data_IF_286975862890
#
_entry.id   IF_286975862890
#
_cell.length_a   1.000
_cell.length_b   1.000
_cell.length_c   1.000
_cell.angle_alpha   90.00
_cell.angle_beta   90.00
_cell.angle_gamma   90.00
#
_symmetry.space_group_name_H-M   'P 1'
#
loop_
_entity.id
_entity.type
_entity.pdbx_description
1 polymer ?
#
# COMPACT_ATOMS: atom_id res chain seq x y z
N UNK A 1 -3.94 -23.23 -0.86
CA UNK A 1 -2.50 -22.64 -1.96
C UNK A 1 -1.86 -22.38 -0.79
N UNK A 2 -0.55 -22.87 -1.24
CA UNK A 2 0.59 -22.21 -0.68
C UNK A 2 1.40 -20.72 -0.89
N UNK A 3 0.90 -20.18 0.18
CA UNK A 3 1.27 -18.72 0.00
C UNK A 3 2.52 -18.09 0.62
N UNK A 4 3.06 -17.00 -0.27
CA UNK A 4 4.05 -16.22 0.83
C UNK A 4 4.03 -14.57 0.47
N UNK A 5 4.01 -14.19 2.11
CA UNK A 5 3.76 -13.01 1.93
C UNK A 5 5.20 -12.23 2.21
N UNK A 6 5.69 -11.86 1.29
CA UNK A 6 6.66 -10.90 1.44
C UNK A 6 6.58 -9.65 1.88
N UNK A 7 7.45 -9.13 2.73
CA UNK A 7 7.44 -8.27 3.77
C UNK A 7 6.00 -7.78 5.08
N UNK A 8 5.82 -9.27 5.84
CA UNK A 8 5.16 -9.27 6.70
C UNK A 8 4.88 -8.52 7.86
N UNK A 9 4.26 -7.53 7.70
CA UNK A 9 4.20 -5.96 8.53
C UNK A 9 2.97 -5.34 8.51
N UNK A 10 2.45 -4.07 8.70
CA UNK A 10 0.77 -3.69 8.83
C UNK A 10 0.11 -3.68 7.83
N UNK A 11 0.65 -3.98 6.66
CA UNK A 11 -0.91 -5.05 5.44
C UNK A 11 -0.48 -6.83 5.49
N UNK A 12 0.88 -7.07 5.40
CA UNK A 12 1.33 -8.42 5.06
C UNK A 12 0.87 -9.00 6.44
N UNK A 13 0.80 -8.68 7.78
CA UNK A 13 0.65 -9.64 8.69
C UNK A 13 -1.01 -10.06 8.84
N UNK A 14 -2.05 -8.93 8.91
CA UNK A 14 -3.11 -9.26 8.54
C UNK A 14 -3.94 -9.91 7.61
N UNK A 15 -3.12 -10.04 6.15
CA UNK A 15 -3.46 -10.57 5.20
C UNK A 15 -2.95 -11.84 5.19
N UNK A 16 -1.87 -12.48 6.04
CA UNK A 16 -1.77 -13.73 6.19
C UNK A 16 -2.34 -13.97 7.44
N UNK A 17 -3.07 -13.78 8.04
CA UNK A 17 -4.16 -14.17 8.98
C UNK A 17 -4.98 -14.38 8.09
N UNK A 18 -6.06 -13.60 7.32
CA UNK A 18 -6.34 -13.80 6.70
C UNK A 18 -7.08 -14.99 6.14
N UNK A 19 -5.61 -15.02 4.63
CA UNK A 19 -5.12 -16.03 3.64
C UNK A 19 -5.09 -17.15 4.84
N UNK A 20 -4.76 -17.24 5.98
CA UNK A 20 -4.63 -18.86 7.02
C UNK A 20 -6.08 -18.81 7.29
N UNK A 21 -7.01 -18.03 7.71
CA UNK A 21 -8.40 -18.40 7.87
C UNK A 21 -9.18 -19.01 7.03
N UNK A 22 -8.75 -18.83 5.55
CA UNK A 22 -9.78 -18.74 4.55
C UNK A 22 -8.46 -20.40 3.95
N UNK A 23 -7.60 -21.31 4.94
CA UNK A 23 -7.42 -22.41 5.05
C UNK A 23 -6.13 -22.68 3.60
N UNK A 24 -5.60 -21.69 3.52
CA UNK A 24 -4.31 -21.41 2.72
C UNK A 24 -2.81 -21.97 4.14
N UNK A 25 -1.66 -22.67 3.45
CA UNK A 25 -0.45 -22.46 3.87
C UNK A 25 -0.14 -21.67 3.76
N UNK A 26 0.32 -20.48 5.08
CA UNK A 26 0.98 -18.95 4.87
C UNK A 26 2.33 -19.00 5.05
N UNK A 27 3.37 -18.26 4.21
CA UNK A 27 3.95 -18.27 4.98
C UNK A 27 4.74 -16.66 4.78
N UNK A 28 6.03 -16.24 6.13
CA UNK A 28 5.55 -14.73 6.41
C UNK A 28 7.12 -14.57 5.91
N UNK A 29 7.72 -13.66 5.09
CA UNK A 29 9.16 -13.08 4.97
C UNK A 29 8.98 -11.92 5.71
N UNK A 30 9.63 -11.65 6.62
CA UNK A 30 10.38 -10.64 7.35
C UNK A 30 12.03 -10.62 7.75
N UNK A 31 12.51 -9.27 8.04
CA UNK A 31 14.06 -8.82 8.42
C UNK A 31 14.30 -9.33 9.55
N UNK A 32 13.36 -9.32 10.74
CA UNK A 32 13.48 -9.37 12.07
C UNK A 32 12.58 -10.36 12.74
N UNK A 33 13.40 -11.56 13.25
CA UNK A 33 13.09 -12.55 13.93
C UNK A 33 11.82 -11.99 15.51
N UNK A 34 11.87 -10.77 15.90
CA UNK A 34 11.13 -10.60 17.16
C UNK A 34 9.79 -10.69 16.73
N UNK A 35 9.08 -11.23 15.62
CA UNK A 35 7.59 -11.79 15.71
C UNK A 35 7.20 -13.12 15.52
N UNK A 36 7.77 -13.82 15.92
CA UNK A 36 7.82 -15.34 15.90
C UNK A 36 6.71 -15.47 16.30
N UNK A 37 6.02 -15.26 17.11
CA UNK A 37 4.45 -15.42 18.25
C UNK A 37 3.87 -14.85 17.86
N UNK A 38 3.89 -13.60 16.85
CA UNK A 38 2.73 -13.13 16.78
C UNK A 38 2.67 -13.60 15.18
N UNK A 39 3.69 -14.06 14.42
CA UNK A 39 3.35 -14.94 13.04
C UNK A 39 2.47 -16.22 13.60
N UNK A 40 2.80 -16.97 14.44
CA UNK A 40 2.32 -18.29 15.39
C UNK A 40 1.19 -18.26 15.03
N UNK A 41 0.42 -17.13 16.06
CA UNK A 41 -0.73 -16.77 16.17
C UNK A 41 -1.69 -16.69 15.36
N UNK A 42 -1.14 -15.98 14.37
CA UNK A 42 -1.93 -15.34 13.25
C UNK A 42 -2.03 -16.44 12.02
N UNK A 43 -1.05 -17.81 12.48
CA UNK A 43 -0.97 -19.29 11.85
C UNK A 43 -0.14 -18.71 10.37
N UNK A 44 0.39 -17.95 10.87
CA UNK A 44 1.63 -18.02 9.62
C UNK A 44 3.09 -18.24 10.02
N UNK A 45 3.78 -19.31 9.10
CA UNK A 45 5.04 -19.72 9.15
C UNK A 45 6.18 -18.81 9.08
N UNK A 46 6.79 -18.26 9.43
CA UNK A 46 8.00 -17.14 9.81
C UNK A 46 9.49 -17.80 8.90
N UNK A 47 9.26 -16.95 8.02
CA UNK A 47 10.54 -17.08 7.16
C UNK A 47 11.76 -15.48 7.66
N UNK A 48 12.63 -15.36 8.17
CA UNK A 48 13.52 -14.55 8.77
C UNK A 48 14.50 -14.71 7.31
N UNK A 49 14.52 -13.27 6.62
CA UNK A 49 15.15 -12.96 5.15
C UNK A 49 15.35 -10.99 4.75
N UNK A 50 16.77 -11.33 3.97
CA UNK A 50 16.64 -9.92 3.75
C UNK A 50 16.57 -9.61 2.41
N UNK A 51 15.54 -10.01 1.12
CA UNK A 51 15.85 -9.62 0.12
C UNK A 51 16.55 -8.58 -0.64
N UNK A 52 17.25 -8.15 0.29
CA UNK A 52 18.17 -6.75 -0.26
C UNK A 52 19.78 -7.39 -0.39
N UNK A 53 19.78 -9.03 0.34
CA UNK A 53 21.19 -9.00 0.24
C UNK A 53 20.79 -10.46 -0.87
N UNK A 54 22.54 -10.66 -1.51
CA UNK A 54 22.43 -11.70 -2.59
C UNK A 54 22.31 -13.32 -2.17
N UNK A 55 22.43 -13.54 -1.00
CA UNK A 55 21.62 -14.97 -0.90
C UNK A 55 20.54 -14.93 0.38
N UNK A 56 19.93 -13.76 0.15
CA UNK A 56 18.88 -13.43 1.19
C UNK A 56 17.59 -14.30 1.17
N UNK A 57 17.58 -15.02 0.42
CA UNK A 57 16.26 -16.07 -0.22
C UNK A 57 16.98 -17.65 0.18
N UNK A 58 18.26 -17.93 0.12
CA UNK A 58 18.87 -18.64 0.57
C UNK A 58 17.54 -19.79 1.55
N UNK A 59 17.25 -21.07 1.17
CA UNK A 59 16.30 -22.17 1.73
C UNK A 59 15.16 -21.89 1.46
N UNK A 60 14.34 -20.39 1.25
CA UNK A 60 13.02 -20.50 0.60
C UNK A 60 12.75 -21.45 -0.24
N UNK A 61 11.64 -22.00 0.17
CA UNK A 61 11.10 -23.11 -0.88
C UNK A 61 10.35 -22.29 -2.39
N UNK A 62 10.44 -23.02 -3.09
CA UNK A 62 10.24 -22.57 -4.67
C UNK A 62 8.76 -22.69 -5.56
N UNK A 63 8.10 -23.75 -3.98
CA UNK A 63 6.98 -24.42 -4.44
C UNK A 63 5.59 -23.58 -4.08
N UNK A 64 5.55 -22.19 -4.25
CA UNK A 64 4.43 -21.29 -3.85
C UNK A 64 3.83 -20.93 -4.94
N UNK A 65 2.85 -21.31 -4.61
CA UNK A 65 1.12 -20.94 -5.57
C UNK A 65 0.66 -19.41 -5.88
N UNK A 66 0.78 -18.39 -4.17
CA UNK A 66 0.80 -17.70 -4.34
C UNK A 66 1.93 -16.74 -3.87
N UNK A 67 2.21 -15.42 -4.19
CA UNK A 67 3.32 -14.64 -3.89
C UNK A 67 2.57 -13.29 -3.94
N UNK A 68 2.89 -12.42 -2.46
CA UNK A 68 2.63 -11.00 -2.36
C UNK A 68 3.52 -10.24 -1.91
N UNK A 69 4.51 -9.34 -2.73
CA UNK A 69 5.14 -8.57 -2.32
C UNK A 69 4.32 -7.37 -2.18
N UNK A 70 4.20 -6.85 -0.66
CA UNK A 70 3.90 -5.77 -0.09
C UNK A 70 5.00 -5.29 1.14
N UNK A 71 6.41 -5.54 0.64
CA UNK A 71 7.46 -4.76 1.49
C UNK A 71 6.48 -3.44 1.81
N UNK A 72 7.37 -2.39 2.41
CA UNK A 72 7.59 -1.09 2.42
C UNK A 72 8.89 -0.57 2.91
N UNK A 73 9.30 0.50 2.64
CA UNK A 73 10.55 1.00 3.07
C UNK A 73 9.82 2.04 4.30
N UNK A 74 10.82 1.59 5.54
CA UNK A 74 10.98 2.64 6.74
C UNK A 74 10.82 3.98 6.75
N UNK A 75 10.91 4.59 5.38
CA UNK A 75 11.64 5.66 4.86
C UNK A 75 12.86 5.60 4.03
N UNK A 76 13.65 6.77 3.87
CA UNK A 76 14.59 6.95 3.26
C UNK A 76 15.08 7.40 1.98
N UNK A 77 16.87 7.65 1.47
CA UNK A 77 16.81 7.95 0.35
C UNK A 77 16.17 7.69 -1.08
N UNK A 78 16.45 7.72 -2.45
CA UNK A 78 16.16 6.95 -3.29
C UNK A 78 17.01 5.40 -3.40
N UNK A 79 18.46 5.71 -3.24
CA UNK A 79 19.37 4.78 -3.01
C UNK A 79 18.78 3.28 -2.42
N UNK A 80 18.32 4.28 -1.34
CA UNK A 80 17.11 2.91 -0.29
C UNK A 80 16.17 2.23 -0.85
N UNK A 81 15.56 3.19 -1.56
CA UNK A 81 14.34 2.62 -2.15
C UNK A 81 14.24 1.90 -3.39
N UNK A 82 15.71 2.12 -4.50
CA UNK A 82 16.26 1.08 -5.09
C UNK A 82 16.65 -0.15 -4.65
N UNK A 83 17.26 0.00 -3.97
CA UNK A 83 17.68 -1.46 -2.62
C UNK A 83 16.78 -2.17 -2.52
N UNK A 84 15.86 -1.57 -1.85
CA UNK A 84 14.74 -2.09 -1.39
C UNK A 84 13.33 -2.96 -2.76
N UNK A 85 13.01 -1.65 -3.52
CA UNK A 85 11.97 -2.34 -4.23
C UNK A 85 12.66 -2.77 -5.88
N UNK A 86 13.52 -2.36 -6.29
CA UNK A 86 14.10 -2.47 -7.28
C UNK A 86 15.13 -4.14 -7.82
N UNK A 87 16.02 -3.75 -6.94
CA UNK A 87 17.24 -4.80 -6.52
C UNK A 87 16.08 -6.23 -5.92
N UNK A 88 15.60 -5.68 -4.99
CA UNK A 88 14.87 -6.74 -4.16
C UNK A 88 13.42 -7.09 -4.81
N UNK A 89 13.55 -6.57 -5.94
CA UNK A 89 11.73 -7.57 -7.15
C UNK A 89 13.07 -8.22 -7.74
N UNK A 90 14.07 -7.76 -8.44
CA UNK A 90 15.01 -8.65 -9.48
C UNK A 90 14.96 -9.93 -8.46
N UNK A 91 15.41 -9.94 -7.40
CA UNK A 91 15.87 -11.07 -6.93
C UNK A 91 14.86 -12.10 -6.71
N UNK A 92 13.65 -11.50 -6.75
CA UNK A 92 12.45 -12.38 -6.39
C UNK A 92 12.31 -12.95 -7.60
N UNK A 93 12.27 -12.28 -8.89
CA UNK A 93 11.83 -12.59 -10.38
C UNK A 93 12.87 -13.36 -10.86
N UNK A 94 13.99 -13.97 -10.16
CA UNK A 94 15.26 -14.86 -10.48
C UNK A 94 14.91 -15.96 -9.53
N UNK A 95 14.62 -15.77 -8.50
CA UNK A 95 14.23 -16.80 -7.44
C UNK A 95 13.18 -17.47 -7.70
N UNK A 96 12.21 -17.04 -8.05
CA UNK A 96 11.34 -17.80 -8.86
C UNK A 96 10.79 -18.14 -10.38
N UNK A 97 11.99 -17.73 -11.01
CA UNK A 97 12.03 -17.78 -12.38
C UNK A 97 12.12 -19.09 -13.41
N UNK A 98 12.62 -20.00 -12.62
CA UNK A 98 12.61 -21.48 -12.58
C UNK A 98 11.17 -22.36 -12.44
N UNK A 99 10.30 -21.61 -11.26
CA UNK A 99 9.69 -22.31 -10.76
C UNK A 99 8.08 -21.59 -10.39
N UNK A 100 7.97 -20.47 -11.37
CA UNK A 100 6.72 -19.55 -11.26
C UNK A 100 5.63 -19.79 -10.44
N UNK A 101 4.84 -19.11 -9.61
CA UNK A 101 4.09 -18.79 -8.49
C UNK A 101 2.78 -19.27 -9.85
N UNK A 102 1.88 -19.40 -9.28
CA UNK A 102 0.38 -19.36 -10.24
C UNK A 102 -0.20 -17.75 -10.20
N UNK A 103 0.61 -16.92 -8.94
CA UNK A 103 0.28 -15.74 -8.58
C UNK A 103 1.06 -15.07 -8.25
N UNK A 104 1.42 -13.81 -8.88
CA UNK A 104 2.61 -12.88 -8.18
C UNK A 104 1.57 -11.55 -7.78
N UNK A 105 1.35 -10.73 -6.93
CA UNK A 105 1.03 -9.88 -6.38
C UNK A 105 1.89 -8.96 -5.79
N UNK A 106 2.14 -7.79 -6.82
CA UNK A 106 3.22 -6.58 -6.22
C UNK A 106 2.50 -5.35 -5.70
N UNK A 107 1.95 -4.70 -4.51
CA UNK A 107 2.21 -3.01 -4.01
C UNK A 107 2.66 -2.40 -4.58
N UNK A 108 2.34 -1.87 -5.46
CA UNK A 108 3.03 -0.45 -5.87
C UNK A 108 2.55 0.90 -5.05
N UNK A 109 2.61 1.73 -5.61
CA UNK A 109 1.85 3.01 -5.07
C UNK A 109 0.86 4.32 -5.99
N UNK A 110 0.20 4.65 -6.00
CA UNK A 110 -0.49 6.05 -6.67
C UNK A 110 0.51 7.00 -6.59
N UNK A 111 1.57 7.11 -6.09
CA UNK A 111 2.91 8.01 -6.66
C UNK A 111 3.25 8.29 -7.42
N UNK A 112 3.65 7.18 -8.31
CA UNK A 112 3.77 7.03 -9.86
C UNK A 112 2.64 8.03 -10.80
N UNK A 113 2.00 8.51 -10.58
CA UNK A 113 1.02 9.75 -11.06
C UNK A 113 1.68 10.85 -10.26
N UNK A 114 2.04 11.69 -11.78
CA UNK A 114 2.49 12.69 -11.20
C UNK A 114 1.78 14.03 -11.34
N UNK A 115 0.34 13.66 -11.84
CA UNK A 115 -0.49 15.26 -12.01
C UNK A 115 -0.78 16.40 -10.97
N UNK A 116 -0.15 16.62 -10.58
CA UNK A 116 -0.89 18.35 -9.99
C UNK A 116 -1.89 19.51 -10.38
N UNK A 117 -2.81 19.29 -11.45
CA UNK A 117 -3.95 19.83 -11.83
C UNK A 117 -5.21 19.25 -11.26
N UNK A 118 -5.52 18.21 -10.15
CA UNK A 118 -6.52 17.85 -10.02
C UNK A 118 -7.60 16.91 -11.24
N UNK A 119 -7.12 16.91 -12.08
CA UNK A 119 -7.38 15.59 -13.06
C UNK A 119 -7.46 14.54 -12.49
N UNK A 120 -8.36 13.75 -13.42
CA UNK A 120 -8.69 12.16 -13.02
C UNK A 120 -7.51 11.12 -13.34
N UNK A 121 -7.42 10.22 -12.69
CA UNK A 121 -6.46 9.23 -13.58
C UNK A 121 -6.95 8.03 -13.31
N UNK A 122 -6.53 7.08 -14.63
CA UNK A 122 -6.50 5.82 -14.96
C UNK A 122 -5.61 5.21 -15.02
N UNK A 123 -5.35 3.41 -14.65
CA UNK A 123 -4.18 2.97 -15.13
C UNK A 123 -3.58 3.13 -16.06
N UNK A 124 -3.99 3.47 -17.19
CA UNK A 124 -3.47 3.81 -18.50
C UNK A 124 -2.96 5.62 -18.83
N UNK A 125 -3.17 6.35 -17.61
CA UNK A 125 -2.73 7.83 -17.49
C UNK A 125 -1.13 8.12 -17.25
N UNK A 126 -0.50 8.69 -17.98
CA UNK A 126 0.95 8.89 -18.23
C UNK A 126 1.07 9.01 -16.39
N UNK A 127 2.07 8.00 -16.19
CA UNK A 127 3.00 8.58 -15.31
C UNK A 127 4.34 9.10 -15.01
N UNK A 128 4.74 10.40 -14.51
CA UNK A 128 5.63 11.28 -14.37
C UNK A 128 5.97 11.90 -13.16
N UNK A 129 6.36 10.88 -12.22
CA UNK A 129 6.29 11.34 -10.95
C UNK A 129 7.96 12.13 -11.26
N UNK A 130 7.65 13.48 -10.20
CA UNK A 130 8.58 14.03 -9.79
C UNK A 130 9.80 13.81 -8.48
N UNK A 131 8.98 13.12 -7.84
CA UNK A 131 9.80 12.54 -6.48
C UNK A 131 10.95 11.53 -7.01
N UNK A 132 12.31 10.90 -6.91
CA UNK A 132 12.74 9.93 -7.03
C UNK A 132 12.56 8.68 -6.87
N UNK A 133 11.87 8.88 -5.53
CA UNK A 133 11.20 7.75 -4.53
C UNK A 133 10.26 6.69 -5.31
N UNK A 134 9.11 7.73 -6.02
CA UNK A 134 8.18 7.57 -6.61
C UNK A 134 8.71 6.95 -8.58
N UNK A 135 9.86 7.63 -9.22
CA UNK A 135 10.64 7.24 -10.01
C UNK A 135 11.03 5.59 -9.85
N UNK A 136 11.88 5.32 -8.67
CA UNK A 136 12.02 4.01 -8.48
C UNK A 136 10.93 2.89 -8.52
N UNK A 137 9.81 3.18 -7.71
CA UNK A 137 8.55 2.29 -7.93
C UNK A 137 8.09 2.49 -9.75
N UNK A 138 8.12 3.50 -10.32
CA UNK A 138 7.85 3.09 -11.44
C UNK A 138 8.59 2.21 -12.21
N UNK A 139 10.07 2.45 -12.03
CA UNK A 139 11.18 1.58 -12.83
C UNK A 139 11.14 -0.10 -12.66
N UNK A 140 10.44 -0.26 -10.85
CA UNK A 140 10.05 -1.60 -10.24
C UNK A 140 8.58 -1.87 -11.28
N UNK A 141 7.68 -1.16 -11.38
CA UNK A 141 7.18 -1.75 -12.41
C UNK A 141 7.03 -2.39 -13.27
N UNK A 142 8.01 -1.68 -14.25
CA UNK A 142 8.73 -1.41 -15.96
C UNK A 142 9.53 -2.57 -15.56
N UNK A 143 10.14 -3.29 -14.89
CA UNK A 143 10.90 -4.21 -14.43
C UNK A 143 9.97 -5.56 -14.74
N UNK A 144 8.75 -5.13 -13.34
CA UNK A 144 8.17 -6.59 -13.13
C UNK A 144 7.04 -7.16 -14.70
N UNK A 145 6.62 -5.88 -15.61
CA UNK A 145 6.03 -6.19 -16.77
C UNK A 145 7.16 -6.63 -17.74
N UNK A 146 8.35 -6.24 -17.87
CA UNK A 146 9.09 -6.84 -18.38
C UNK A 146 9.21 -8.08 -18.32
N UNK A 147 9.11 -9.00 -16.93
CA UNK A 147 9.72 -10.35 -17.17
C UNK A 147 7.77 -10.81 -17.19
N UNK A 148 7.05 -10.17 -17.22
CA UNK A 148 5.24 -10.33 -17.57
C UNK A 148 5.90 -11.00 -19.00
N UNK A 149 6.04 -9.84 -19.77
CA UNK A 149 6.09 -10.49 -21.49
C UNK A 149 7.20 -11.29 -21.60
N UNK A 150 8.39 -11.26 -21.06
CA UNK A 150 9.60 -12.07 -21.39
C UNK A 150 9.56 -13.21 -20.98
N UNK A 151 9.12 -13.33 -19.41
CA UNK A 151 9.50 -14.89 -18.94
C UNK A 151 8.03 -15.39 -18.64
N UNK A 152 6.92 -15.23 -18.99
CA UNK A 152 6.20 -15.19 -18.85
C UNK A 152 5.34 -15.19 -17.34
N UNK A 153 6.12 -14.41 -16.39
CA UNK A 153 6.22 -14.52 -15.33
C UNK A 153 4.38 -13.58 -14.53
N UNK A 154 3.58 -14.17 -13.67
CA UNK A 154 2.62 -13.86 -13.50
C UNK A 154 2.23 -12.78 -12.55
N UNK A 155 2.71 -11.81 -12.29
CA UNK A 155 2.61 -10.51 -12.29
C UNK A 155 1.44 -10.14 -12.16
N UNK A 156 0.38 -9.17 -11.38
CA UNK A 156 -0.26 -8.29 -11.64
C UNK A 156 0.56 -7.11 -10.21
N UNK A 157 0.08 -6.00 -10.63
CA UNK A 157 0.18 -5.04 -10.28
C UNK A 157 -0.57 -4.24 -9.60
N UNK A 158 -0.92 -3.76 -8.12
CA UNK A 158 -1.65 -3.11 -7.10
C UNK A 158 -1.05 -1.79 -7.04
N UNK A 159 -1.41 -0.61 -7.53
CA UNK A 159 -0.77 0.97 -7.37
C UNK A 159 -2.01 1.42 -5.97
N UNK A 160 -1.31 1.28 -4.66
CA UNK A 160 -1.73 1.45 -3.54
C UNK A 160 -1.84 2.99 -3.43
N UNK A 161 -3.11 3.53 -2.55
CA UNK A 161 -2.78 4.90 -1.94
C UNK A 161 -2.84 4.93 -0.98
N UNK A 162 -2.87 6.24 -0.19
CA UNK A 162 -2.33 5.91 1.10
C UNK A 162 -3.08 5.60 2.07
N UNK A 163 -2.18 4.81 2.84
CA UNK A 163 -3.00 3.76 3.52
C UNK A 163 -3.55 4.10 4.91
N UNK A 164 -4.32 4.06 5.14
CA UNK A 164 -4.93 4.43 6.74
C UNK A 164 -6.05 3.02 7.41
N UNK A 165 -5.87 3.21 9.06
CA UNK A 165 -6.50 2.16 9.30
C UNK A 165 -5.93 1.88 10.67
N UNK A 166 -6.15 1.07 11.53
CA UNK A 166 -5.44 0.65 13.15
C UNK A 166 -4.13 1.15 12.99
N UNK A 167 -3.79 2.26 14.08
CA UNK A 167 -2.91 3.00 14.43
C UNK A 167 -2.18 3.47 13.13
N UNK A 168 -2.84 3.80 11.72
CA UNK A 168 -2.05 4.26 10.73
C UNK A 168 -2.96 5.44 10.59
N UNK A 169 -2.00 6.48 9.28
CA UNK A 169 -3.35 7.59 9.05
C UNK A 169 -2.11 8.97 9.09
N UNK A 170 -1.75 9.21 7.97
CA UNK A 170 -0.75 10.08 8.39
C UNK A 170 -1.59 12.07 9.03
N UNK A 171 -2.57 12.20 8.03
CA UNK A 171 -3.85 13.57 8.43
C UNK A 171 -3.84 13.08 9.74
N UNK A 172 -4.42 12.03 9.75
CA UNK A 172 -5.52 11.81 10.84
C UNK A 172 -4.51 11.66 12.34
N UNK A 173 -3.37 11.34 12.38
CA UNK A 173 -2.72 11.17 13.69
C UNK A 173 -1.80 12.81 13.74
N UNK A 174 -1.33 13.54 12.53
CA UNK A 174 -1.21 14.78 12.75
C UNK A 174 -2.42 15.88 13.12
N UNK A 175 -3.80 15.94 13.13
CA UNK A 175 -4.75 15.99 13.97
C UNK A 175 -5.19 16.25 15.05
N UNK A 176 -4.51 14.77 15.64
CA UNK A 176 -4.80 14.18 16.90
C UNK A 176 -3.42 14.84 17.76
N UNK A 177 -2.92 14.97 17.11
CA UNK A 177 -1.51 15.45 17.78
C UNK A 177 -1.47 17.25 17.57
N UNK A 178 -2.56 17.78 17.11
CA UNK A 178 -2.58 19.47 16.67
C UNK A 178 -1.06 19.59 15.75
N UNK A 179 -0.38 19.05 15.01
CA UNK A 179 0.70 19.18 14.10
C UNK A 179 -0.28 19.24 12.32
N UNK A 180 -1.66 18.91 12.40
CA UNK A 180 -1.88 19.19 10.93
C UNK A 180 -1.92 21.06 10.60
N UNK A 181 -1.92 20.87 9.08
CA UNK A 181 -2.13 22.14 8.77
C UNK A 181 -2.78 21.79 7.09
N UNK A 182 -3.83 23.18 7.02
CA UNK A 182 -4.21 23.46 5.59
C UNK A 182 -3.41 23.93 5.12
N UNK A 183 -3.15 22.96 3.73
CA UNK A 183 -2.31 23.76 2.60
C UNK A 183 -3.03 24.52 1.34
N UNK A 184 -2.56 26.27 1.08
CA UNK A 184 -3.14 26.78 0.08
C UNK A 184 -4.97 26.69 0.64
N UNK A 185 -5.72 26.67 -0.25
CA UNK A 185 -7.41 26.75 -0.24
C UNK A 185 -7.49 25.70 0.12
N UNK A 186 -6.73 23.94 0.61
CA UNK A 186 -7.16 23.17 1.14
C UNK A 186 -7.89 22.35 -0.27
N UNK A 187 -8.20 22.52 -1.28
CA UNK A 187 -8.39 21.92 -2.30
C UNK A 187 -7.45 20.56 -2.83
N UNK A 188 -6.37 20.77 -2.47
CA UNK A 188 -5.61 19.22 -2.78
C UNK A 188 -6.16 18.19 -2.42
N UNK A 189 -6.42 17.40 -3.47
CA UNK A 189 -7.39 15.91 -3.56
C UNK A 189 -6.16 15.21 -2.84
N UNK A 190 -6.74 14.13 -1.98
CA UNK A 190 -6.26 13.21 -1.00
C UNK A 190 -7.15 11.79 -1.60
N UNK A 191 -6.35 10.81 -1.49
CA UNK A 191 -6.75 9.73 -2.07
C UNK A 191 -6.41 8.35 -1.00
N UNK A 192 -7.39 8.26 -0.51
CA UNK A 192 -6.29 7.06 0.64
C UNK A 192 -7.35 5.73 0.09
N UNK A 193 -6.98 4.82 1.04
CA UNK A 193 -7.42 3.39 1.23
C UNK A 193 -7.83 2.79 2.65
N UNK A 194 -8.39 2.53 3.06
CA UNK A 194 -8.43 1.63 4.39
C UNK A 194 -7.90 -0.18 4.26
N UNK A 195 -6.78 -0.10 5.13
CA UNK A 195 -5.63 -1.28 5.27
C UNK A 195 -6.52 -2.42 5.60
N UNK A 196 -7.95 -2.78 5.80
CA UNK A 196 -8.80 -4.12 5.24
C UNK A 196 -9.07 -4.15 3.72
N UNK A 197 -9.10 -2.87 3.78
CA UNK A 197 -9.57 -2.86 1.83
C UNK A 197 -8.02 -3.13 0.79
N UNK A 198 -6.83 -2.88 1.31
CA UNK A 198 -6.08 -2.92 0.64
C UNK A 198 -5.58 -4.53 0.92
N UNK A 199 -5.85 -5.45 1.93
CA UNK A 199 -6.07 -6.65 2.26
C UNK A 199 -7.23 -7.70 1.30
N UNK A 200 -8.26 -6.93 0.89
CA UNK A 200 -9.70 -7.56 0.19
C UNK A 200 -9.20 -7.62 -1.48
N UNK A 201 -8.81 -6.12 -1.67
CA UNK A 201 -8.12 -5.76 -3.23
C UNK A 201 -6.97 -7.12 -3.69
N UNK A 202 -5.86 -7.05 -2.43
CA UNK A 202 -4.98 -8.33 -2.59
C UNK A 202 -5.29 -9.73 -3.01
N UNK A 203 -5.98 -10.12 -2.28
CA UNK A 203 -7.09 -11.59 -2.25
C UNK A 203 -7.75 -11.50 -3.89
N UNK A 204 -8.88 -10.42 -3.74
CA UNK A 204 -9.17 -10.11 -5.22
C UNK A 204 -8.19 -10.40 -6.35
N UNK A 205 -6.74 -9.62 -6.71
CA UNK A 205 -5.99 -9.91 -7.18
C UNK A 205 -4.95 -11.09 -7.27
N UNK A 206 -4.83 -11.98 -6.29
CA UNK A 206 -4.65 -13.49 -6.24
C UNK A 206 -5.77 -13.72 -7.09
N UNK A 207 -7.00 -14.01 -6.81
CA UNK A 207 -8.28 -14.88 -7.77
C UNK A 207 -8.22 -14.27 -8.73
N UNK A 208 -8.71 -13.13 -8.83
CA UNK A 208 -9.12 -12.55 -10.62
C UNK A 208 -8.48 -11.93 -11.27
N UNK A 209 -6.91 -11.30 -10.68
CA UNK A 209 -5.86 -10.58 -11.29
C UNK A 209 -5.72 -11.08 -12.64
N UNK A 210 -5.18 -10.65 -13.65
CA UNK A 210 -4.67 -10.83 -15.20
C UNK A 210 -3.29 -10.82 -14.90
N UNK A 211 -2.38 -11.77 -15.80
CA UNK A 211 -0.61 -11.43 -15.30
C UNK A 211 -0.61 -10.00 -16.61
N UNK A 212 0.15 -9.22 -15.93
CA UNK A 212 0.43 -7.76 -16.85
C UNK A 212 -0.55 -6.48 -16.34
N UNK A 213 -1.40 -7.05 -15.75
CA UNK A 213 -2.57 -5.86 -15.68
C UNK A 213 -2.35 -4.96 -14.12
N UNK A 214 -2.36 -3.86 -14.32
CA UNK A 214 -2.22 -2.99 -13.48
C UNK A 214 -3.44 -2.52 -12.73
N UNK A 215 -4.18 -2.19 -11.44
CA UNK A 215 -4.91 -1.73 -10.74
C UNK A 215 -5.17 -0.79 -9.50
N UNK A 216 -5.72 0.02 -9.97
CA UNK A 216 -5.41 1.70 -8.78
C UNK A 216 -6.15 0.55 -7.38
N UNK A 217 -6.11 0.72 -6.06
CA UNK A 217 -6.72 0.43 -4.84
C UNK A 217 -6.42 1.80 -4.28
N UNK A 218 -7.90 2.31 -4.48
CA UNK A 218 -8.10 3.43 -3.63
C UNK A 218 -9.41 3.73 -3.13
N UNK A 219 -10.20 4.42 -2.45
CA UNK A 219 -11.35 4.01 -2.06
C UNK A 219 -12.12 4.70 -3.32
N UNK A 220 -13.91 4.68 -2.99
CA UNK A 220 -14.53 5.72 -3.68
C UNK A 220 -14.28 7.03 -3.62
N UNK A 221 -13.95 7.59 -3.14
CA UNK A 221 -14.13 9.15 -2.52
C UNK A 221 -12.67 9.95 -2.25
N UNK A 222 -11.76 10.68 -3.85
CA UNK A 222 -11.09 11.40 -3.51
C UNK A 222 -11.69 12.72 -2.96
N UNK A 223 -11.51 12.86 -1.91
CA UNK A 223 -11.61 14.08 -1.17
C UNK A 223 -10.70 15.30 -1.31
N UNK A 224 -11.07 16.74 -1.02
CA UNK A 224 -10.35 17.52 -0.56
C UNK A 224 -9.93 17.66 0.38
N UNK A 225 -8.44 18.38 1.43
CA UNK A 225 -7.96 18.43 2.11
C UNK A 225 -8.60 19.21 2.86
N UNK A 226 -9.34 20.02 2.87
CA UNK A 226 -10.18 20.83 3.37
C UNK A 226 -11.41 20.66 4.04
N UNK A 227 -11.81 19.24 2.89
CA UNK A 227 -13.34 18.77 3.37
C UNK A 227 -12.92 17.71 4.40
N UNK A 228 -11.72 17.16 4.12
CA UNK A 228 -11.66 15.88 4.93
C UNK A 228 -10.90 16.19 7.13
N UNK A 229 -10.15 17.53 6.55
CA UNK A 229 -10.35 18.33 8.26
C UNK A 229 -11.81 19.06 8.38
N UNK A 230 -12.50 19.35 7.85
CA UNK A 230 -13.44 20.16 8.40
C UNK A 230 -14.71 18.84 8.66
N UNK A 231 -14.47 17.68 7.93
CA UNK A 231 -14.90 16.25 8.69
C UNK A 231 -14.40 15.96 10.47
N UNK A 232 -13.59 15.89 10.21
CA UNK A 232 -12.60 15.47 11.17
C UNK A 232 -12.44 16.80 12.44
N UNK A 233 -12.83 17.96 12.15
CA UNK A 233 -13.09 18.75 13.29
C UNK A 233 -14.46 18.67 14.35
N UNK A 234 -15.08 18.32 13.24
CA UNK A 234 -16.59 18.05 13.38
C UNK A 234 -17.03 16.78 13.88
N UNK A 235 -16.27 15.88 13.87
CA UNK A 235 -16.40 14.19 14.53
C UNK A 235 -15.73 14.52 15.64
N UNK A 236 -14.65 14.92 15.97
CA UNK A 236 -14.04 15.31 17.18
C UNK A 236 -14.07 16.11 18.27
N UNK A 237 -14.91 17.12 17.91
CA UNK A 237 -15.01 18.34 18.38
C UNK A 237 -13.79 19.03 19.21
N UNK A 238 -13.15 19.54 17.56
CA UNK A 238 -11.96 20.16 17.75
C UNK A 238 -11.85 21.24 16.82
N UNK A 239 -10.96 22.13 16.84
CA UNK A 239 -10.98 23.38 15.59
C UNK A 239 -9.82 22.92 14.46
N UNK A 240 -10.66 23.49 13.69
CA UNK A 240 -9.44 23.04 12.08
C UNK A 240 -8.20 23.53 12.34
N UNK A 241 -7.60 22.17 12.01
CA UNK A 241 -5.92 22.60 11.55
C UNK A 241 -5.75 24.42 10.97
N UNK A 242 -4.63 25.08 11.53
CA UNK A 242 -4.29 26.30 10.71
C UNK A 242 -3.91 26.19 9.32
N UNK A 243 -3.64 27.64 8.73
CA UNK A 243 -2.99 27.44 7.58
C UNK A 243 -1.95 26.91 7.51
N UNK A 244 -0.96 25.94 6.15
CA UNK A 244 0.37 25.77 6.08
C UNK A 244 0.81 27.02 6.20
N UNK A 245 2.80 27.25 6.77
CA UNK A 245 3.51 27.87 6.52
C UNK A 245 3.86 27.71 4.85
N UNK A 246 4.05 29.39 4.66
CA UNK A 246 3.96 29.34 2.86
C UNK A 246 5.57 28.43 2.65
N UNK A 247 6.32 27.78 3.20
CA UNK A 247 7.55 26.75 2.61
C UNK A 247 7.13 25.09 3.24
N UNK A 248 6.00 24.82 3.46
CA UNK A 248 5.64 23.60 3.88
C UNK A 248 5.57 22.16 2.68
N UNK A 249 5.21 23.08 1.83
CA UNK A 249 5.47 22.25 0.43
C UNK A 249 7.05 21.64 0.16
N UNK A 250 8.11 22.05 0.32
CA UNK A 250 9.55 22.18 0.26
C UNK A 250 9.71 20.83 0.90
N UNK A 251 9.42 20.72 2.03
CA UNK A 251 9.68 19.29 2.85
C UNK A 251 9.75 18.00 3.02
N UNK A 252 8.95 18.18 1.15
CA UNK A 252 8.20 16.69 0.94
C UNK A 252 8.80 15.60 0.25
N UNK A 253 8.91 14.41 0.78
CA UNK A 253 9.68 13.60 0.58
C UNK A 253 9.32 12.85 -0.40
N UNK A 254 7.82 13.38 -0.81
CA UNK A 254 6.70 12.40 -2.20
C UNK A 254 6.57 13.33 -3.12
N UNK A 255 7.16 14.52 -3.22
CA UNK A 255 6.62 15.94 -3.85
C UNK A 255 5.38 16.05 -4.08
N UNK A 256 4.38 17.44 -4.53
CA UNK A 256 3.53 17.66 -4.33
C UNK A 256 2.46 17.43 -5.70
N UNK A 257 1.78 16.13 -5.20
CA UNK A 257 0.62 15.69 -6.48
C UNK A 257 -0.90 16.60 -6.22
N UNK A 258 -1.81 16.67 -7.21
CA UNK A 258 -3.19 17.41 -7.23
C UNK A 258 -3.76 16.25 -8.32
N UNK A 259 -4.64 15.19 -8.02
CA UNK A 259 -5.37 14.09 -8.61
C UNK A 259 -6.84 13.65 -7.78
N UNK A 260 -7.24 12.92 -8.47
CA UNK A 260 -8.49 12.08 -7.99
C UNK A 260 -7.94 10.41 -9.49
N UNK A 261 -7.43 9.50 -8.42
CA UNK A 261 -7.55 7.91 -9.20
C UNK A 261 -8.57 7.40 -8.78
N UNK A 262 -8.98 6.58 -9.97
CA UNK A 262 -10.36 6.08 -10.16
C UNK A 262 -9.51 4.52 -9.99
N UNK A 263 -10.63 4.07 -9.31
CA UNK A 263 -10.66 2.29 -8.51
C UNK A 263 -11.38 1.73 -9.57
N UNK A 264 -12.67 2.06 -10.87
CA UNK A 264 -13.14 1.48 -11.39
C UNK A 264 -12.88 0.12 -12.24
N UNK A 265 -11.75 0.13 -12.63
CA UNK A 265 -11.32 -1.16 -13.23
C UNK A 265 -10.96 -1.97 -12.43
N UNK A 266 -10.51 -1.53 -11.01
CA UNK A 266 -9.79 -2.89 -9.74
C UNK A 266 -11.75 -3.49 -9.78
N UNK A 267 -13.01 -2.49 -9.67
CA UNK A 267 -14.16 -2.46 -9.19
C UNK A 267 -14.76 -3.86 -10.45
N UNK A 268 -14.94 -3.13 -11.34
CA UNK A 268 -15.31 -3.69 -12.77
C UNK A 268 -14.35 -5.22 -12.74
N UNK A 269 -13.29 -5.07 -12.96
CA UNK A 269 -12.36 -6.79 -13.50
C UNK A 269 -11.99 -7.36 -12.27
N UNK A 270 -11.95 -7.20 -11.13
CA UNK A 270 -11.56 -8.05 -9.79
C UNK A 270 -12.39 -8.42 -8.94
N UNK A 271 -14.04 -7.82 -9.31
CA UNK A 271 -15.43 -7.71 -8.63
C UNK A 271 -15.33 -7.65 -7.21
N UNK A 272 -14.04 -7.04 -6.47
CA UNK A 272 -13.83 -6.16 -4.97
C UNK A 272 -14.86 -4.96 -4.83
N UNK A 273 -15.81 -5.23 -3.74
CA UNK A 273 -16.38 -4.02 -3.33
C UNK A 273 -15.72 -3.88 -1.93
N UNK A 274 -15.57 -2.75 -1.72
CA UNK A 274 -14.75 -1.52 -0.13
C UNK A 274 -15.94 -1.86 0.54
N UNK A 275 -15.30 -2.79 2.02
CA UNK A 275 -15.57 -2.25 3.30
C UNK A 275 -16.06 -0.76 3.97
N UNK A 276 -14.95 -0.54 3.57
CA UNK A 276 -15.02 1.14 3.81
C UNK A 276 -14.93 2.17 2.26
N UNK A 277 -16.09 2.55 1.81
CA UNK A 277 -16.14 2.91 0.40
C UNK A 277 -16.08 4.43 0.29
N UNK A 278 -15.60 5.22 1.63
CA UNK A 278 -15.34 6.63 1.80
C UNK A 278 -14.40 6.28 3.26
N UNK A 279 -13.39 7.74 2.89
CA UNK A 279 -12.76 7.85 4.41
C UNK A 279 -13.52 8.30 5.72
N UNK A 280 -15.11 8.23 5.70
CA UNK A 280 -15.94 8.38 6.50
C UNK A 280 -16.24 7.72 7.57
N UNK A 281 -16.38 6.38 6.94
CA UNK A 281 -16.71 4.70 6.84
C UNK A 281 -15.52 4.40 8.16
N UNK A 282 -14.40 4.66 7.35
CA UNK A 282 -13.18 4.29 7.79
C UNK A 282 -12.84 4.60 9.11
N UNK A 283 -12.68 6.02 8.96
CA UNK A 283 -12.33 6.88 10.29
C UNK A 283 -13.12 6.77 11.03
N UNK A 284 -14.73 6.59 11.31
CA UNK A 284 -15.40 6.09 11.66
C UNK A 284 -15.18 5.14 13.18
N UNK A 285 -14.75 4.48 12.37
CA UNK A 285 -14.18 2.90 13.02
C UNK A 285 -13.60 2.82 13.91
N UNK A 286 -12.06 3.43 12.94
CA UNK A 286 -10.91 3.86 13.92
C UNK A 286 -11.51 4.82 14.92
N UNK A 287 -12.04 5.68 14.83
CA UNK A 287 -12.40 6.74 16.19
C UNK A 287 -13.08 5.50 17.41
N UNK A 288 -14.10 5.43 17.28
CA UNK A 288 -14.95 4.25 17.54
C UNK A 288 -13.93 2.95 18.63
N UNK A 289 -12.95 2.62 17.57
CA UNK A 289 -12.02 2.01 18.38
C UNK A 289 -11.04 2.56 19.31
N UNK A 290 -10.41 3.63 19.04
CA UNK A 290 -9.78 4.92 20.26
C UNK A 290 -10.43 5.07 21.63
N UNK A 291 -11.86 5.31 21.00
CA UNK A 291 -12.79 5.84 22.15
C UNK A 291 -12.91 4.30 23.10
N UNK A 292 -13.07 3.29 22.49
CA UNK A 292 -13.39 2.41 23.50
C UNK A 292 -12.16 1.91 23.98
N UNK A 293 -10.99 2.02 23.35
CA UNK A 293 -10.12 1.89 24.26
C UNK A 293 -9.33 2.79 25.29
N UNK A 294 -9.60 3.89 25.38
CA UNK A 294 -9.49 5.32 26.32
C UNK A 294 -8.15 5.66 25.68
N UNK A 295 -7.91 5.73 23.97
CA UNK A 295 -6.72 6.17 23.46
C UNK A 295 -7.45 7.46 22.37
N UNK A 296 -8.23 7.81 22.51
CA UNK A 296 -8.46 9.14 21.77
C UNK A 296 -8.14 10.63 22.61
N UNK A 297 -7.30 11.30 22.49
CA UNK A 297 -6.59 12.34 22.82
C UNK A 297 -7.69 13.23 23.35
N UNK A 298 -7.56 14.10 24.58
CA UNK A 298 -8.72 14.76 24.56
C UNK A 298 -8.68 15.96 24.01
#
# INVERSE_FOLDING_TARGET
MKCLIVGCGYVGLPLGAELARLGHEVWGLRRSAVVEDEFKAAGIRPFVADITKPDGLAGLPHDFEWVVNCIASSGGSAENYRRIYLHGMSRLIEWFSASPPKKFVYTSSTSVYGQTDGSTVKETSLTAPSAETAKVLLETERLLLTAVREQKFPAVILRVAAIYGPGRGVWFKQFLKNEACIEGDGSRILNMIHRDDVIGCIIAALRNGRPGEIYNAVDDEPVSQATFFHWLAGELRRDLPPAAPENWAENRKRGVTNKRVSNRKLKMELGYQFKYPDFRSGYTAEILQLEQAGKLPE
#
